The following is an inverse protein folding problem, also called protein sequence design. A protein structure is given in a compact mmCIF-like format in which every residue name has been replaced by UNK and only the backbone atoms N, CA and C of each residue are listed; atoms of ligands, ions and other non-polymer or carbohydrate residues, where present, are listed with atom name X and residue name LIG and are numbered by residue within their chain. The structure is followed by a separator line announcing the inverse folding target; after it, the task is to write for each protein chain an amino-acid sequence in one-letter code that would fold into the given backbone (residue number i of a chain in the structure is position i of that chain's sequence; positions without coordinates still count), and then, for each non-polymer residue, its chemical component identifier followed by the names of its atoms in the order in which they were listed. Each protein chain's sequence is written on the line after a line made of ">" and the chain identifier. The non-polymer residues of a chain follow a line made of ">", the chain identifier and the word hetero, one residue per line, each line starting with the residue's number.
data_IF_391563971076
#
_entry.id   IF_391563971076
#
_cell.length_a   1.000
_cell.length_b   1.000
_cell.length_c   1.000
_cell.angle_alpha   90.00
_cell.angle_beta   90.00
_cell.angle_gamma   90.00
#
_symmetry.space_group_name_H-M   'P 1'
#
loop_
_entity.id
_entity.type
_entity.pdbx_description
1 polymer ?
#
# COMPACT_ATOMS: atom_id res chain seq x y z
N UNK A 1 -2.07 23.01 4.70
CA UNK A 1 -1.06 22.89 4.08
C UNK A 1 -1.33 21.22 3.44
N UNK A 2 -1.49 21.21 2.25
CA UNK A 2 -1.97 19.96 1.71
C UNK A 2 -0.57 19.13 2.05
N UNK A 3 -0.63 18.02 2.48
CA UNK A 3 0.60 17.01 3.06
C UNK A 3 1.04 16.08 1.71
N UNK A 4 2.46 16.85 1.30
CA UNK A 4 2.99 16.46 0.12
C UNK A 4 3.07 15.15 0.17
N UNK A 5 2.40 14.25 -0.39
CA UNK A 5 2.51 13.02 -1.06
C UNK A 5 3.86 12.45 -2.18
N UNK A 6 4.48 11.78 -2.03
CA UNK A 6 4.92 11.12 -3.47
C UNK A 6 4.47 9.68 -3.94
N UNK A 7 4.82 9.66 -5.21
CA UNK A 7 3.81 8.87 -5.97
C UNK A 7 4.66 7.57 -5.57
N UNK A 8 3.69 6.56 -5.59
CA UNK A 8 4.24 4.90 -5.26
C UNK A 8 5.34 4.63 -6.28
N UNK A 9 6.07 3.78 -5.88
CA UNK A 9 7.21 3.07 -7.36
C UNK A 9 6.21 2.06 -7.96
N UNK A 10 6.70 2.45 -9.83
CA UNK A 10 6.29 0.98 -10.25
C UNK A 10 6.96 -0.06 -9.85
N UNK A 11 6.05 -0.95 -9.97
CA UNK A 11 6.63 -2.39 -9.52
C UNK A 11 7.65 -2.96 -10.88
N UNK A 12 8.50 -3.17 -10.41
CA UNK A 12 9.71 -4.36 -11.31
C UNK A 12 9.15 -5.70 -12.03
N UNK A 13 9.22 -6.05 -12.86
CA UNK A 13 9.13 -6.89 -13.57
C UNK A 13 10.62 -7.72 -13.47
N UNK A 14 10.37 -8.92 -13.01
CA UNK A 14 11.54 -10.37 -12.97
C UNK A 14 11.06 -11.26 -12.43
N UNK A 15 11.99 -12.48 -13.04
CA UNK A 15 11.51 -13.84 -13.09
C UNK A 15 12.57 -14.45 -12.08
N UNK A 16 13.09 -13.41 -11.14
CA UNK A 16 13.53 -13.65 -9.65
C UNK A 16 14.04 -13.20 -8.67
N UNK A 17 13.78 -13.27 -7.41
CA UNK A 17 14.29 -12.28 -6.31
C UNK A 17 15.22 -11.27 -6.80
N UNK A 18 14.39 -9.75 -6.90
CA UNK A 18 16.12 -8.91 -6.79
C UNK A 18 16.90 -9.08 -5.22
N UNK A 19 16.83 -9.53 -4.42
CA UNK A 19 17.40 -9.15 -3.17
C UNK A 19 18.53 -10.73 -3.27
N UNK A 20 17.60 -12.04 -3.43
CA UNK A 20 18.25 -13.44 -2.92
C UNK A 20 18.65 -13.92 -4.66
N UNK A 21 18.35 -13.58 -5.54
CA UNK A 21 18.09 -14.09 -6.83
C UNK A 21 17.70 -15.56 -6.53
N UNK A 22 16.27 -15.97 -5.88
CA UNK A 22 15.96 -16.41 -6.12
C UNK A 22 14.97 -16.89 -7.00
N UNK A 23 14.56 -18.36 -7.90
CA UNK A 23 13.84 -18.11 -8.64
C UNK A 23 12.24 -18.40 -8.48
N UNK A 24 11.42 -17.62 -9.35
CA UNK A 24 9.86 -17.62 -9.19
C UNK A 24 9.30 -18.56 -9.90
N UNK A 25 8.26 -18.95 -9.17
CA UNK A 25 7.85 -20.68 -9.62
C UNK A 25 7.46 -20.82 -11.25
N UNK A 26 7.47 -19.43 -12.07
CA UNK A 26 7.34 -19.74 -13.37
C UNK A 26 8.52 -19.75 -14.32
N UNK A 27 9.77 -19.71 -13.80
CA UNK A 27 11.39 -19.23 -14.18
C UNK A 27 11.84 -20.76 -14.00
N UNK A 28 11.53 -21.39 -14.51
CA UNK A 28 11.58 -23.18 -14.92
C UNK A 28 13.36 -23.61 -15.34
N UNK A 29 13.65 -22.56 -16.22
CA UNK A 29 14.85 -22.63 -16.37
C UNK A 29 16.02 -22.45 -15.62
N UNK A 30 15.55 -21.65 -14.50
CA UNK A 30 16.64 -21.23 -13.46
C UNK A 30 16.41 -22.26 -12.12
N UNK A 31 15.08 -22.66 -11.87
CA UNK A 31 15.01 -23.75 -11.13
C UNK A 31 15.48 -24.95 -11.32
N UNK A 32 15.76 -25.03 -12.37
CA UNK A 32 16.36 -26.71 -13.27
C UNK A 32 18.01 -26.30 -12.83
N UNK A 33 18.35 -25.19 -13.09
CA UNK A 33 19.91 -25.20 -12.98
C UNK A 33 20.21 -24.64 -11.48
N UNK A 34 19.95 -24.26 -10.65
CA UNK A 34 19.83 -24.44 -9.51
C UNK A 34 19.29 -25.43 -8.41
N UNK A 35 19.00 -26.82 -8.90
CA UNK A 35 17.87 -27.76 -8.31
C UNK A 35 17.09 -27.46 -7.38
N UNK A 36 16.16 -26.07 -7.10
CA UNK A 36 15.78 -25.50 -6.34
C UNK A 36 14.32 -25.27 -6.38
N UNK A 37 12.91 -25.30 -5.92
CA UNK A 37 11.38 -24.68 -5.61
C UNK A 37 11.47 -23.23 -6.06
N UNK A 38 10.94 -23.44 -7.00
CA UNK A 38 10.61 -21.69 -7.21
C UNK A 38 9.70 -20.88 -6.26
N UNK A 39 9.78 -19.89 -5.94
CA UNK A 39 9.33 -19.25 -4.54
C UNK A 39 8.33 -17.98 -5.09
N UNK A 40 7.01 -17.42 -4.64
CA UNK A 40 5.88 -17.21 -5.03
C UNK A 40 6.44 -15.17 -4.92
N UNK A 41 6.22 -14.98 -6.06
CA UNK A 41 6.63 -13.24 -6.08
C UNK A 41 5.88 -12.47 -5.33
N UNK A 42 6.30 -11.50 -4.59
CA UNK A 42 5.85 -9.96 -3.85
C UNK A 42 6.47 -8.54 -4.20
N UNK A 43 5.96 -7.75 -4.43
CA UNK A 43 6.83 -6.53 -4.12
C UNK A 43 6.48 -5.70 -2.93
N UNK A 44 7.97 -4.81 -3.07
CA UNK A 44 8.22 -4.32 -1.73
C UNK A 44 7.25 -2.78 -1.91
N UNK A 45 6.51 -2.65 -1.35
CA UNK A 45 5.70 -1.46 -1.62
C UNK A 45 6.64 0.24 -1.84
N UNK A 46 7.74 -0.10 -0.70
CA UNK A 46 8.68 1.39 -0.83
C UNK A 46 9.16 1.67 -2.19
N UNK A 47 9.83 0.58 -2.47
CA UNK A 47 11.08 0.55 -4.08
C UNK A 47 10.63 -0.31 -5.28
N UNK A 48 9.46 -0.96 -5.10
CA UNK A 48 9.02 -1.49 -6.65
C UNK A 48 9.26 -2.56 -6.79
N UNK A 49 10.94 -3.02 -6.17
CA UNK A 49 11.46 -4.45 -6.31
C UNK A 49 10.63 -5.77 -6.04
N UNK A 50 10.70 -6.36 -6.88
CA UNK A 50 10.28 -7.90 -7.18
C UNK A 50 11.12 -8.98 -6.16
N UNK A 51 10.46 -9.27 -4.93
CA UNK A 51 11.11 -10.20 -4.00
C UNK A 51 10.53 -11.27 -3.30
N UNK A 52 11.02 -12.56 -3.00
CA UNK A 52 10.34 -13.46 -1.93
C UNK A 52 10.05 -12.95 -0.95
N UNK A 53 9.03 -13.66 -0.03
CA UNK A 53 8.76 -13.59 1.11
C UNK A 53 9.72 -13.45 2.20
N UNK A 54 10.59 -14.43 1.97
CA UNK A 54 11.67 -14.13 3.21
C UNK A 54 12.67 -13.05 3.29
N UNK A 55 12.65 -12.67 1.44
CA UNK A 55 13.09 -11.08 1.94
C UNK A 55 12.45 -9.75 2.19
N UNK A 56 11.36 -10.23 2.50
CA UNK A 56 10.34 -9.25 2.76
C UNK A 56 9.34 -9.66 3.97
N UNK A 57 9.92 -9.86 5.21
CA UNK A 57 8.98 -10.46 5.82
C UNK A 57 8.20 -8.95 6.71
N UNK A 58 8.61 -8.05 6.90
CA UNK A 58 8.06 -6.91 7.67
C UNK A 58 7.42 -6.15 6.93
N UNK A 59 6.24 -5.75 7.91
CA UNK A 59 5.36 -4.60 7.28
C UNK A 59 5.28 -2.87 8.22
N UNK A 60 5.26 -2.58 7.09
CA UNK A 60 5.06 -0.64 7.24
C UNK A 60 3.76 -0.11 6.96
N UNK A 61 3.16 1.04 7.96
CA UNK A 61 2.69 2.10 7.10
C UNK A 61 3.34 3.20 6.42
N UNK A 62 3.10 3.68 5.20
CA UNK A 62 3.73 4.70 4.43
C UNK A 62 3.11 5.64 4.38
N UNK A 63 2.74 6.69 4.58
CA UNK A 63 1.44 7.66 4.82
C UNK A 63 2.14 8.15 3.63
N UNK A 64 3.14 8.99 3.58
CA UNK A 64 4.00 9.80 2.27
C UNK A 64 3.13 9.18 1.37
N UNK A 65 3.68 8.06 0.78
CA UNK A 65 3.29 6.77 -0.40
C UNK A 65 1.72 6.81 -0.30
N UNK A 66 1.22 7.24 0.27
CA UNK A 66 -0.40 7.24 0.64
C UNK A 66 -1.08 5.71 1.64
N UNK A 67 -0.41 5.33 1.70
CA UNK A 67 -0.18 3.52 2.78
C UNK A 67 -0.46 4.05 4.32
N UNK A 68 -1.45 4.42 4.13
CA UNK A 68 -2.25 4.72 5.75
C UNK A 68 -1.96 3.15 6.72
N UNK A 69 -2.28 1.83 5.64
CA UNK A 69 -2.18 0.52 6.62
C UNK A 69 -0.98 -0.14 6.62
N UNK A 70 -0.19 -1.37 7.25
CA UNK A 70 0.68 -1.99 6.77
C UNK A 70 0.68 -2.40 5.54
N UNK A 71 1.35 -2.23 4.87
CA UNK A 71 2.39 -2.87 3.45
C UNK A 71 3.80 -3.69 4.01
N UNK A 72 3.76 -4.84 2.89
CA UNK A 72 4.90 -5.39 2.75
C UNK A 72 6.14 -4.36 2.36
N UNK A 73 7.30 -4.65 2.77
CA UNK A 73 8.03 -3.91 3.05
C UNK A 73 9.56 -5.26 3.01
N UNK A 74 10.51 -4.92 1.94
CA UNK A 74 11.84 -5.68 2.15
C UNK A 74 12.57 -5.38 2.70
N UNK A 75 13.51 -6.49 3.43
CA UNK A 75 14.74 -6.23 4.15
C UNK A 75 15.73 -5.33 4.17
N UNK A 76 15.84 -4.79 2.40
CA UNK A 76 16.48 -3.52 2.70
C UNK A 76 16.51 -1.95 3.04
N UNK A 77 14.36 -1.83 2.66
CA UNK A 77 13.82 -0.57 2.77
C UNK A 77 13.29 -0.77 4.52
N UNK A 78 13.11 -2.09 4.68
CA UNK A 78 12.79 -2.06 6.31
C UNK A 78 13.75 -0.89 7.77
N UNK A 79 14.78 -1.10 7.37
CA UNK A 79 15.95 0.07 7.96
C UNK A 79 15.87 1.04 8.10
N UNK A 80 15.96 1.79 6.62
CA UNK A 80 15.38 3.19 6.69
C UNK A 80 14.01 3.44 6.72
N UNK A 81 13.10 3.17 7.11
CA UNK A 81 11.80 3.87 7.61
C UNK A 81 12.08 4.02 9.05
N UNK A 82 11.49 5.51 9.07
CA UNK A 82 11.88 6.00 10.62
C UNK A 82 10.58 6.30 11.39
N UNK A 83 10.06 6.93 12.34
CA UNK A 83 8.47 6.92 12.59
C UNK A 83 7.97 8.27 11.86
N UNK A 84 9.00 9.46 11.47
CA UNK A 84 8.29 10.09 11.19
C UNK A 84 7.31 9.78 9.52
N UNK A 85 7.82 9.12 8.76
CA UNK A 85 7.46 8.33 7.46
C UNK A 85 6.08 6.97 7.73
N UNK A 86 6.21 6.78 9.12
CA UNK A 86 5.02 6.16 9.69
C UNK A 86 3.72 7.09 9.97
N UNK A 87 4.22 8.27 10.07
CA UNK A 87 3.14 9.38 10.77
C UNK A 87 1.91 9.66 10.11
N UNK A 88 0.62 9.27 10.28
CA UNK A 88 -0.49 9.53 9.20
C UNK A 88 -0.55 10.80 8.68
N UNK A 89 -0.62 10.65 7.27
CA UNK A 89 -1.01 11.91 6.68
C UNK A 89 -2.42 12.11 6.35
N UNK A 90 -3.39 11.46 6.33
CA UNK A 90 -5.21 11.17 6.23
C UNK A 90 -6.01 11.38 7.71
N UNK A 91 -6.40 12.53 7.39
CA UNK A 91 -7.55 12.40 8.88
C UNK A 91 -8.59 11.42 8.84
N UNK A 92 -8.40 10.39 9.46
CA UNK A 92 -9.63 9.61 9.20
C UNK A 92 -10.66 9.81 10.45
N UNK A 93 -11.53 9.48 9.45
CA UNK A 93 -13.39 9.55 10.16
C UNK A 93 -14.08 8.60 10.38
N UNK A 94 -14.46 8.19 11.37
CA UNK A 94 -15.03 6.98 11.17
C UNK A 94 -16.80 7.37 10.65
N UNK A 95 -17.31 6.56 9.93
CA UNK A 95 -18.86 6.97 9.49
C UNK A 95 -19.71 6.37 10.18
N UNK A 96 -19.19 5.71 10.91
CA UNK A 96 -20.45 4.99 12.23
C UNK A 96 -21.54 4.65 11.52
N UNK A 97 -21.56 4.47 10.23
CA UNK A 97 -22.05 3.07 9.86
C UNK A 97 -21.57 2.69 8.53
N UNK A 98 -22.34 1.43 8.32
CA UNK A 98 -21.99 0.82 6.67
C UNK A 98 -21.98 1.11 5.50
N UNK A 99 -21.18 2.01 4.61
CA UNK A 99 -21.29 2.84 3.84
C UNK A 99 -21.41 2.03 2.65
N UNK A 100 -22.22 2.16 1.47
CA UNK A 100 -22.50 1.30 0.55
C UNK A 100 -21.98 2.69 -0.74
N UNK A 101 -22.21 3.34 -0.44
CA UNK A 101 -22.10 4.63 -2.18
C UNK A 101 -21.18 5.82 -1.12
N UNK A 102 -20.37 6.40 -1.52
CA UNK A 102 -20.04 7.96 -0.96
C UNK A 102 -20.31 8.93 -1.98
N UNK A 103 -20.60 10.16 -2.14
CA UNK A 103 -20.71 11.29 -3.11
C UNK A 103 -19.90 12.49 -2.47
N UNK A 104 -18.81 12.81 -3.35
CA UNK A 104 -18.11 14.52 -2.53
C UNK A 104 -19.19 15.47 -3.69
N UNK A 105 -19.17 16.10 -3.39
CA UNK A 105 -19.57 17.70 -3.82
C UNK A 105 -19.04 18.87 -3.46
N UNK A 106 -17.79 18.74 -4.38
CA UNK A 106 -17.08 19.99 -4.10
C UNK A 106 -17.22 21.23 -4.15
N UNK A 107 -18.54 21.91 -4.57
CA UNK A 107 -18.77 23.25 -4.92
C UNK A 107 -19.64 23.43 -3.80
N UNK A 108 -19.89 22.67 -2.80
CA UNK A 108 -20.98 22.84 -1.17
C UNK A 108 -20.07 22.47 0.32
N UNK A 109 -18.72 21.55 -0.68
CA UNK A 109 -18.10 21.48 0.68
C UNK A 109 -19.12 19.96 1.35
N UNK A 110 -19.84 19.38 0.70
CA UNK A 110 -20.40 17.91 1.28
C UNK A 110 -19.67 16.91 0.77
N UNK A 111 -19.86 16.14 1.87
CA UNK A 111 -19.97 14.06 1.42
C UNK A 111 -20.79 13.99 1.65
N UNK A 112 -21.74 12.80 0.61
CA UNK A 112 -22.62 12.05 1.15
C UNK A 112 -21.99 10.67 1.57
N UNK A 113 -22.59 10.41 2.21
CA UNK A 113 -22.52 8.74 2.30
C UNK A 113 -24.04 8.20 2.61
N UNK A 114 -23.93 7.08 1.69
CA UNK A 114 -25.28 6.19 1.64
C UNK A 114 -25.44 5.10 2.52
N UNK A 115 -25.51 4.61 3.77
CA UNK A 115 -25.26 3.19 4.52
C UNK A 115 -25.96 1.98 4.04
N UNK A 116 -25.95 1.22 3.96
CA UNK A 116 -26.47 -0.23 4.21
C UNK A 116 -27.86 -0.69 4.93
N UNK A 117 -27.95 0.69 6.10
CA UNK A 117 -28.75 0.44 7.35
C UNK A 117 -29.72 1.65 6.81
N UNK A 118 -30.30 2.30 5.65
CA UNK A 118 -30.78 2.74 4.83
C UNK A 118 -30.62 4.52 5.47
N UNK A 119 -29.22 4.62 5.98
CA UNK A 119 -29.10 5.64 6.18
C UNK A 119 -28.55 6.70 5.69
N UNK A 120 -28.30 7.83 5.41
CA UNK A 120 -27.90 9.01 4.39
C UNK A 120 -27.29 9.81 5.52
N UNK A 121 -26.24 9.79 5.77
CA UNK A 121 -25.63 11.02 6.75
C UNK A 121 -24.79 12.27 5.34
N UNK A 122 -25.06 13.34 5.55
CA UNK A 122 -24.20 14.34 4.90
C UNK A 122 -23.29 14.81 6.43
N UNK A 123 -21.86 15.22 5.29
CA UNK A 123 -21.16 15.55 6.18
C UNK A 123 -20.16 17.11 5.73
N UNK A 124 -20.08 17.71 6.63
CA UNK A 124 -19.81 19.32 6.06
C UNK A 124 -18.34 18.87 5.81
N UNK A 125 -17.43 18.76 4.88
CA UNK A 125 -16.25 19.07 4.97
C UNK A 125 -15.37 20.33 4.10
N UNK A 126 -15.72 21.19 4.25
CA UNK A 126 -14.94 22.43 4.88
C UNK A 126 -13.57 22.35 5.60
N UNK A 127 -13.57 21.56 6.25
CA UNK A 127 -12.22 22.02 7.18
C UNK A 127 -11.11 20.44 6.53
N UNK A 128 -11.84 19.64 5.56
CA UNK A 128 -10.68 18.85 4.89
C UNK A 128 -10.16 19.44 3.39
N UNK A 129 -10.63 20.90 2.91
CA UNK A 129 -10.52 21.44 2.01
C UNK A 129 -9.85 22.83 2.17
#
# INVERSE_FOLDING_TARGET
>A
MDPSRAETPTWSESDVCQICAAPFFWNVKKMWNVMSVGVRQHHCRRCGKAVCDKCSPFRSTLPVLGFERDVRVCNTCWPSITDNDRRSLAILFEARHPVLRVRIEERLNLMLTLGKDRVLKVWDIKALV
#
